data_IF_373658226845
#
_entry.id   IF_373658226845
#
_cell.length_a   1.000
_cell.length_b   1.000
_cell.length_c   1.000
_cell.angle_alpha   90.00
_cell.angle_beta   90.00
_cell.angle_gamma   90.00
#
_symmetry.space_group_name_H-M   'P 1'
#
loop_
_entity.id
_entity.type
_entity.pdbx_description
1 polymer ?
#
# COMPACT_ATOMS: atom_id res chain seq x y z
N UNK A 1 -55.51 -3.90 -7.65
CA UNK A 1 -54.70 -2.44 -8.45
C UNK A 1 -53.27 -2.57 -8.69
N UNK A 2 -52.86 -2.16 -10.11
CA UNK A 2 -51.64 -2.69 -10.28
C UNK A 2 -50.43 -1.51 -10.05
N UNK A 3 -49.48 -1.33 -10.41
CA UNK A 3 -48.56 -0.23 -10.17
C UNK A 3 -48.67 0.30 -11.16
N UNK A 4 -48.69 0.02 -12.59
CA UNK A 4 -49.25 0.87 -13.63
C UNK A 4 -50.84 1.90 -13.47
N UNK A 5 -51.83 1.09 -13.02
CA UNK A 5 -52.96 1.70 -12.94
C UNK A 5 -52.52 2.89 -11.33
N UNK A 6 -51.75 2.34 -10.36
CA UNK A 6 -51.41 3.62 -9.51
C UNK A 6 -50.84 4.77 -10.09
N UNK A 7 -49.68 4.80 -10.56
CA UNK A 7 -48.44 5.76 -11.40
C UNK A 7 -49.17 6.01 -13.13
N UNK A 8 -50.12 6.17 -13.49
CA UNK A 8 -50.14 6.26 -14.87
C UNK A 8 -50.44 7.18 -15.72
N UNK A 9 -49.35 8.19 -14.78
CA UNK A 9 -48.58 9.55 -15.49
C UNK A 9 -47.25 9.38 -15.51
N UNK A 10 -46.56 8.03 -15.22
CA UNK A 10 -45.38 7.52 -15.52
C UNK A 10 -45.55 6.95 -16.64
N UNK A 11 -44.87 7.46 -17.86
CA UNK A 11 -44.39 6.45 -18.92
C UNK A 11 -43.28 6.34 -19.44
N UNK A 12 -42.93 5.42 -19.21
CA UNK A 12 -41.81 4.14 -19.30
C UNK A 12 -41.65 4.00 -20.52
N UNK A 13 -40.47 4.14 -21.47
CA UNK A 13 -40.40 3.26 -22.61
C UNK A 13 -39.01 2.10 -22.54
N UNK A 14 -39.08 1.71 -21.42
CA UNK A 14 -38.37 0.44 -21.76
C UNK A 14 -39.26 -0.66 -21.35
N UNK A 15 -38.84 -2.34 -22.04
CA UNK A 15 -39.36 -3.28 -22.29
C UNK A 15 -39.23 -3.91 -20.81
N UNK A 16 -38.44 -3.86 -20.02
CA UNK A 16 -38.99 -4.12 -18.53
C UNK A 16 -39.90 -3.47 -17.32
N UNK A 17 -40.05 -1.97 -18.40
CA UNK A 17 -40.99 -1.35 -17.23
C UNK A 17 -42.47 -2.07 -17.37
N UNK A 18 -43.25 -2.67 -18.45
CA UNK A 18 -44.08 -3.18 -18.55
C UNK A 18 -44.91 -4.13 -17.60
N UNK A 19 -43.52 -5.09 -17.34
CA UNK A 19 -43.62 -6.18 -16.05
C UNK A 19 -43.44 -5.29 -14.73
N UNK A 20 -42.72 -4.24 -14.40
CA UNK A 20 -42.68 -3.58 -13.07
C UNK A 20 -43.94 -2.72 -13.42
N UNK A 21 -44.90 -2.15 -14.07
CA UNK A 21 -46.07 -1.75 -14.33
C UNK A 21 -46.88 -2.67 -14.04
N UNK A 22 -47.32 -4.09 -14.28
CA UNK A 22 -47.80 -5.38 -14.03
C UNK A 22 -47.69 -5.94 -12.32
N UNK A 23 -47.28 -5.10 -12.00
CA UNK A 23 -46.84 -5.85 -10.33
C UNK A 23 -48.29 -5.39 -9.59
N UNK A 24 -48.91 -6.36 -8.70
CA UNK A 24 -50.08 -6.28 -8.17
C UNK A 24 -49.83 -5.48 -6.87
N UNK A 25 -49.97 -4.94 -6.61
CA UNK A 25 -50.23 -4.12 -5.22
C UNK A 25 -50.51 -4.61 -3.92
N UNK A 26 -49.82 -5.27 -2.83
CA UNK A 26 -50.28 -6.04 -1.89
C UNK A 26 -51.08 -4.85 -0.60
N UNK A 27 -50.23 -3.94 -0.50
CA UNK A 27 -50.10 -3.44 0.54
C UNK A 27 -49.86 -1.58 0.36
N UNK A 28 -50.25 -0.91 0.65
CA UNK A 28 -49.72 0.71 0.59
C UNK A 28 -49.95 1.45 1.81
N UNK A 29 -48.94 1.86 2.31
CA UNK A 29 -48.69 2.78 3.05
C UNK A 29 -48.56 4.57 3.01
N UNK A 30 -49.14 5.27 3.06
CA UNK A 30 -48.89 6.75 2.49
C UNK A 30 -49.04 7.72 3.51
N UNK A 31 -48.09 8.56 3.70
CA UNK A 31 -47.92 10.21 4.77
C UNK A 31 -48.52 10.63 4.21
N UNK A 32 -48.87 11.38 3.70
CA UNK A 32 -49.46 13.05 3.70
C UNK A 32 -47.98 14.18 3.82
N UNK A 33 -47.93 13.85 5.81
CA UNK A 33 -47.42 14.60 6.14
C UNK A 33 -45.68 14.77 5.57
N UNK A 34 -44.85 13.65 5.19
CA UNK A 34 -44.03 13.50 4.70
C UNK A 34 -43.74 13.46 3.06
N UNK A 35 -44.72 13.25 2.83
CA UNK A 35 -44.95 12.85 1.34
C UNK A 35 -44.25 11.82 0.94
N UNK A 36 -44.46 10.66 1.76
CA UNK A 36 -44.01 9.46 1.28
C UNK A 36 -44.70 8.02 1.11
N UNK A 37 -44.35 7.08 0.93
CA UNK A 37 -45.26 5.81 0.01
C UNK A 37 -44.43 5.35 0.46
N UNK A 38 -45.19 4.03 0.73
CA UNK A 38 -44.28 2.61 0.64
C UNK A 38 -45.44 1.62 0.19
N UNK A 39 -44.64 0.42 -0.60
CA UNK A 39 -45.92 -0.19 -1.58
C UNK A 39 -45.04 -1.50 -1.33
N UNK A 40 -45.97 -2.44 -0.46
CA UNK A 40 -45.39 -3.95 -1.15
C UNK A 40 -46.53 -4.72 -2.08
N UNK A 41 -45.54 -5.02 -3.12
CA UNK A 41 -45.75 -5.43 -4.72
C UNK A 41 -45.72 -6.66 -4.93
N UNK A 42 -46.38 -7.79 -5.40
CA UNK A 42 -46.47 -9.14 -5.58
C UNK A 42 -45.52 -9.03 -6.86
N UNK A 43 -44.72 -9.85 -8.01
CA UNK A 43 -44.62 -10.20 -8.94
C UNK A 43 -44.18 -10.99 -9.58
N UNK A 44 -44.31 -11.28 -10.46
CA UNK A 44 -44.49 -12.76 -11.04
C UNK A 44 -43.17 -13.17 -11.92
N UNK A 45 -42.16 -12.25 -11.69
CA UNK A 45 -40.48 -12.62 -12.35
C UNK A 45 -39.75 -11.47 -11.04
N UNK A 46 -38.34 -12.26 -10.72
CA UNK A 46 -37.77 -11.64 -10.48
C UNK A 46 -37.20 -10.15 -10.80
N UNK A 47 -36.95 -9.37 -10.34
CA UNK A 47 -36.42 -8.02 -10.97
C UNK A 47 -35.31 -7.66 -10.30
N UNK A 48 -34.16 -7.16 -10.89
CA UNK A 48 -32.97 -6.93 -10.68
C UNK A 48 -33.18 -5.41 -9.34
N UNK A 49 -32.35 -5.20 -8.88
CA UNK A 49 -32.99 -4.33 -7.39
C UNK A 49 -32.60 -2.92 -8.05
N UNK A 50 -31.39 -2.76 -8.76
CA UNK A 50 -31.48 -1.26 -9.99
C UNK A 50 -32.58 -0.88 -10.44
N UNK A 51 -33.54 -1.47 -11.00
CA UNK A 51 -34.68 -1.69 -11.85
C UNK A 51 -35.68 -0.77 -10.89
N UNK A 52 -35.82 -1.55 -10.25
CA UNK A 52 -36.76 -1.11 -8.80
C UNK A 52 -36.38 0.52 -8.67
N UNK A 53 -34.83 0.84 -7.77
CA UNK A 53 -34.84 2.09 -7.55
C UNK A 53 -34.87 3.16 -8.59
N UNK A 54 -34.33 2.70 -10.22
CA UNK A 54 -34.39 3.42 -11.36
C UNK A 54 -35.99 4.17 -10.96
N UNK A 55 -37.09 3.04 -11.15
CA UNK A 55 -38.62 3.12 -10.90
C UNK A 55 -38.90 4.22 -9.73
N UNK A 56 -38.39 3.67 -8.71
CA UNK A 56 -38.95 4.67 -7.17
C UNK A 56 -38.33 5.89 -7.26
N UNK A 57 -37.11 6.29 -8.08
CA UNK A 57 -36.44 7.68 -8.13
C UNK A 57 -37.61 8.13 -9.15
N UNK A 58 -37.69 7.56 -10.27
CA UNK A 58 -38.47 8.45 -11.41
C UNK A 58 -39.96 8.73 -11.17
N UNK A 59 -40.41 7.52 -10.75
CA UNK A 59 -41.98 8.02 -10.36
C UNK A 59 -41.90 8.91 -8.88
N UNK A 60 -41.24 9.02 -7.83
CA UNK A 60 -41.27 9.42 -7.04
C UNK A 60 -40.90 11.27 -7.89
N UNK A 61 -40.05 11.48 -8.76
CA UNK A 61 -40.15 12.94 -9.34
C UNK A 61 -41.38 13.13 -9.80
N UNK A 62 -41.89 12.22 -10.76
CA UNK A 62 -42.88 12.44 -11.84
C UNK A 62 -44.18 13.12 -10.80
N UNK A 63 -44.47 12.30 -9.30
CA UNK A 63 -45.49 12.35 -8.62
C UNK A 63 -44.97 13.33 -7.33
N UNK A 64 -43.86 14.45 -7.52
CA UNK A 64 -43.56 15.13 -6.49
C UNK A 64 -43.52 14.69 -4.57
N UNK A 65 -43.23 13.30 -4.80
CA UNK A 65 -42.98 12.70 -3.62
C UNK A 65 -42.00 12.71 -3.15
N UNK A 66 -41.38 12.85 -1.57
CA UNK A 66 -40.03 12.79 -1.20
C UNK A 66 -39.33 11.68 -1.10
N UNK A 67 -40.08 10.62 -1.11
CA UNK A 67 -39.57 8.80 -1.13
C UNK A 67 -40.90 8.46 -1.92
N UNK A 68 -40.27 7.06 -2.50
CA UNK A 68 -41.28 6.03 -2.85
C UNK A 68 -40.84 4.95 -2.40
N UNK A 69 -41.10 3.73 -1.43
CA UNK A 69 -40.52 2.55 -1.65
C UNK A 69 -41.33 1.67 -2.06
N UNK A 70 -40.60 0.31 -2.87
CA UNK A 70 -41.58 -0.35 -3.34
C UNK A 70 -40.38 -1.41 -2.47
N UNK A 71 -41.20 -2.37 -1.75
CA UNK A 71 -40.86 -3.91 -1.24
C UNK A 71 -41.76 -5.16 -2.25
N UNK A 72 -40.45 -5.19 -3.04
CA UNK A 72 -40.84 -6.37 -3.71
C UNK A 72 -41.67 -7.80 -3.03
N UNK A 73 -42.07 -8.46 -3.39
CA UNK A 73 -42.80 -9.66 -2.85
C UNK A 73 -42.92 -10.82 -4.36
N UNK A 74 -42.58 -12.26 -4.20
CA UNK A 74 -42.40 -13.24 -4.84
C UNK A 74 -42.54 -14.56 -4.33
N UNK A 75 -43.34 -14.93 -5.42
CA UNK A 75 -43.42 -16.59 -4.76
C UNK A 75 -42.06 -17.50 -4.13
N UNK A 76 -42.42 -18.44 -3.01
CA UNK A 76 -40.98 -19.14 -2.78
C UNK A 76 -40.60 -19.95 -3.63
N UNK A 77 -41.15 -20.22 -4.85
CA UNK A 77 -40.99 -21.23 -5.88
C UNK A 77 -39.96 -20.63 -6.96
N UNK A 78 -39.89 -19.18 -6.70
CA UNK A 78 -38.95 -18.30 -7.71
C UNK A 78 -37.47 -18.34 -7.11
N UNK A 79 -37.66 -18.66 -6.18
CA UNK A 79 -36.04 -18.40 -5.23
C UNK A 79 -35.26 -19.35 -5.83
N UNK A 80 -33.64 -19.50 -6.28
CA UNK A 80 -32.99 -19.61 -6.80
C UNK A 80 -31.70 -18.61 -6.50
N UNK A 81 -30.51 -19.71 -6.25
CA UNK A 81 -29.24 -18.91 -5.74
C UNK A 81 -28.50 -17.97 -6.53
N UNK A 82 -29.06 -18.49 -8.06
CA UNK A 82 -28.69 -17.44 -8.85
C UNK A 82 -28.92 -15.86 -8.47
N UNK A 83 -29.73 -15.22 -7.69
CA UNK A 83 -30.42 -14.54 -7.10
C UNK A 83 -29.78 -13.65 -6.02
N UNK A 84 -28.73 -14.59 -5.57
CA UNK A 84 -27.99 -14.40 -4.17
C UNK A 84 -27.00 -13.05 -4.22
N UNK A 85 -26.72 -12.35 -5.63
CA UNK A 85 -26.02 -11.41 -5.56
C UNK A 85 -26.92 -9.96 -5.76
N UNK A 86 -28.04 -10.34 -5.87
CA UNK A 86 -29.04 -9.11 -5.64
C UNK A 86 -29.29 -8.89 -4.48
N UNK A 87 -29.32 -9.93 -3.56
CA UNK A 87 -29.55 -9.98 -2.22
C UNK A 87 -28.44 -9.02 -1.48
N UNK A 88 -27.16 -9.68 -2.10
CA UNK A 88 -25.90 -8.94 -1.27
C UNK A 88 -25.88 -7.52 -1.45
N UNK A 89 -26.14 -7.14 -2.92
CA UNK A 89 -26.41 -6.04 -3.13
C UNK A 89 -27.16 -4.86 -2.38
N UNK A 90 -28.26 -5.39 -2.10
CA UNK A 90 -29.47 -4.96 -0.83
C UNK A 90 -28.85 -4.95 -0.12
N UNK A 91 -28.60 -5.64 0.96
CA UNK A 91 -27.48 -5.76 2.14
C UNK A 91 -26.71 -5.02 2.38
N UNK A 92 -26.07 -4.74 1.03
CA UNK A 92 -25.01 -3.71 1.26
C UNK A 92 -25.52 -2.33 1.04
N UNK A 93 -26.69 -1.89 0.83
CA UNK A 93 -27.40 -0.42 0.66
C UNK A 93 -28.32 -0.43 2.31
N UNK A 94 -27.96 -1.45 3.01
CA UNK A 94 -29.29 -1.36 4.49
C UNK A 94 -27.72 -2.04 5.30
N UNK A 95 -26.58 -1.87 4.95
CA UNK A 95 -25.69 -2.73 6.10
C UNK A 95 -23.82 -2.12 5.17
N UNK A 96 -23.22 -0.66 6.09
CA UNK A 96 -22.40 -0.15 5.57
C UNK A 96 -20.87 -1.17 5.65
N UNK A 97 -20.98 -2.34 6.57
CA UNK A 97 -19.94 -3.83 7.19
C UNK A 97 -19.70 -4.69 6.09
N UNK A 98 -20.62 -5.00 5.04
CA UNK A 98 -20.87 -5.63 4.28
C UNK A 98 -19.95 -6.00 3.12
N UNK A 99 -19.58 -4.64 3.03
CA UNK A 99 -18.74 -4.10 1.62
C UNK A 99 -17.33 -5.06 1.53
N UNK A 100 -16.90 -5.60 0.87
CA UNK A 100 -16.16 -6.73 0.49
C UNK A 100 -15.86 -7.49 1.14
N UNK A 101 -16.94 -8.28 2.38
CA UNK A 101 -17.08 -9.43 3.10
C UNK A 101 -17.83 -10.78 1.93
N UNK A 102 -18.35 -10.58 1.12
CA UNK A 102 -19.07 -11.10 -0.17
C UNK A 102 -18.65 -11.52 -1.03
N UNK A 103 -17.18 -10.77 -1.40
CA UNK A 103 -16.90 -10.76 -2.89
C UNK A 103 -16.17 -12.06 -3.12
N UNK A 104 -16.47 -12.79 -4.57
CA UNK A 104 -16.32 -14.34 -4.61
C UNK A 104 -17.01 -15.33 -3.70
N UNK A 105 -18.11 -14.82 -3.03
CA UNK A 105 -18.52 -15.99 -2.12
C UNK A 105 -19.56 -17.05 -3.29
N UNK A 106 -19.42 -18.35 -1.99
CA UNK A 106 -20.13 -19.07 -2.61
C UNK A 106 -21.80 -19.73 -1.99
N UNK A 107 -22.60 -19.48 -2.00
CA UNK A 107 -24.15 -19.61 -1.38
C UNK A 107 -24.24 -21.22 -1.96
N UNK A 108 -24.82 -21.87 -0.74
CA UNK A 108 -25.44 -23.39 -0.70
C UNK A 108 -26.40 -23.09 0.07
N UNK A 109 -27.50 -24.13 -0.19
CA UNK A 109 -29.05 -24.53 0.01
C UNK A 109 -28.64 -25.85 0.06
N UNK A 110 -29.13 -26.26 1.33
CA UNK A 110 -29.40 -27.91 1.86
C UNK A 110 -30.87 -27.81 2.51
N UNK A 111 -31.83 -28.12 2.31
CA UNK A 111 -33.18 -27.70 3.22
C UNK A 111 -33.68 -26.35 3.54
N UNK A 112 -33.44 -26.07 4.68
CA UNK A 112 -33.77 -24.45 5.25
C UNK A 112 -32.58 -24.35 5.57
N UNK A 113 -31.48 -24.55 5.44
CA UNK A 113 -30.08 -24.04 5.88
C UNK A 113 -29.25 -23.24 4.42
N UNK A 114 -29.01 -22.25 4.23
CA UNK A 114 -28.42 -21.29 3.71
C UNK A 114 -27.08 -21.12 4.02
N UNK A 115 -25.89 -22.04 3.71
CA UNK A 115 -24.72 -21.76 3.60
C UNK A 115 -23.70 -20.60 2.78
N UNK A 116 -23.20 -19.75 3.50
CA UNK A 116 -22.61 -18.69 2.48
C UNK A 116 -20.93 -19.01 2.89
N UNK A 117 -20.11 -19.58 1.85
CA UNK A 117 -18.72 -19.66 1.87
C UNK A 117 -18.41 -18.55 1.55
N UNK A 118 -17.47 -17.87 2.57
CA UNK A 118 -16.74 -16.11 2.38
C UNK A 118 -15.42 -16.74 2.14
N UNK A 119 -14.57 -16.29 1.09
CA UNK A 119 -13.47 -16.72 0.45
C UNK A 119 -12.50 -15.65 1.35
N UNK A 120 -13.21 -14.24 1.58
CA UNK A 120 -12.17 -12.97 1.74
C UNK A 120 -12.35 -12.98 3.42
N UNK A 121 -12.37 -13.86 3.95
CA UNK A 121 -12.93 -13.76 5.87
C UNK A 121 -13.15 -12.97 5.83
N UNK A 122 -13.80 -13.28 7.45
CA UNK A 122 -14.81 -12.61 8.30
C UNK A 122 -16.12 -12.82 8.75
N UNK A 123 -16.65 -14.15 8.59
CA UNK A 123 -17.59 -14.69 9.24
C UNK A 123 -17.98 -14.59 10.50
N UNK A 124 -16.92 -13.80 11.43
CA UNK A 124 -16.96 -13.80 12.74
C UNK A 124 -17.30 -12.13 13.03
N UNK A 125 -17.06 -11.40 12.09
CA UNK A 125 -17.43 -9.85 12.15
C UNK A 125 -18.91 -9.84 11.52
N UNK A 126 -19.23 -10.50 10.94
CA UNK A 126 -21.14 -10.56 9.75
C UNK A 126 -21.58 -11.52 10.77
N UNK A 127 -21.02 -11.54 11.47
CA UNK A 127 -21.97 -12.46 12.79
C UNK A 127 -22.17 -11.38 14.43
N UNK A 128 -21.53 -11.16 14.14
CA UNK A 128 -21.56 -9.65 15.27
C UNK A 128 -22.34 -8.78 14.61
N UNK A 129 -21.67 -8.07 13.47
CA UNK A 129 -22.83 -7.23 12.80
C UNK A 129 -24.36 -7.91 12.84
N UNK A 130 -24.88 -9.13 12.81
CA UNK A 130 -26.15 -9.55 12.85
C UNK A 130 -26.70 -9.55 10.98
N UNK A 131 -25.38 -9.81 10.65
CA UNK A 131 -25.92 -9.87 8.73
C UNK A 131 -26.47 -11.78 8.40
N UNK A 132 -26.18 -12.42 9.44
CA UNK A 132 -27.19 -13.69 8.96
C UNK A 132 -28.26 -13.76 9.51
N UNK A 133 -29.12 -12.74 10.21
CA UNK A 133 -30.20 -12.48 10.87
C UNK A 133 -30.72 -11.18 9.45
N UNK A 134 -30.15 -10.39 9.20
CA UNK A 134 -30.87 -9.60 8.37
C UNK A 134 -30.97 -10.22 7.18
N UNK A 135 -30.04 -11.45 6.50
CA UNK A 135 -30.14 -11.91 5.23
C UNK A 135 -31.35 -12.52 5.70
N UNK A 136 -31.72 -13.55 6.32
CA UNK A 136 -32.79 -13.95 6.48
C UNK A 136 -33.89 -13.75 6.82
N UNK A 137 -33.99 -12.19 7.25
CA UNK A 137 -35.09 -11.23 7.42
C UNK A 137 -35.61 -10.98 5.76
N UNK A 138 -34.66 -10.28 5.38
CA UNK A 138 -34.50 -10.27 3.23
C UNK A 138 -35.12 -11.32 2.94
N UNK A 139 -34.52 -13.00 2.83
CA UNK A 139 -35.51 -13.30 2.27
C UNK A 139 -36.74 -13.89 3.15
N UNK A 140 -37.02 -14.24 3.90
CA UNK A 140 -38.16 -13.84 4.85
C UNK A 140 -39.13 -12.77 4.08
N UNK A 141 -38.86 -11.65 3.95
CA UNK A 141 -39.84 -10.54 3.40
C UNK A 141 -40.10 -10.72 1.87
N UNK A 142 -39.24 -11.01 1.86
CA UNK A 142 -38.73 -11.24 -0.38
C UNK A 142 -39.67 -12.23 -0.60
N UNK A 143 -39.54 -13.82 0.21
CA UNK A 143 -40.25 -14.85 -0.67
C UNK A 143 -41.09 -15.63 0.51
N UNK A 144 -41.35 -15.44 1.31
CA UNK A 144 -41.65 -16.06 2.68
C UNK A 144 -40.97 -17.29 3.49
N UNK A 145 -39.61 -17.12 3.23
CA UNK A 145 -39.24 -18.79 3.28
C UNK A 145 -38.54 -18.08 4.49
N UNK A 146 -38.40 -18.81 5.60
CA UNK A 146 -37.32 -19.17 6.63
C UNK A 146 -36.52 -19.72 6.80
N UNK A 147 -35.49 -19.45 6.37
CA UNK A 147 -33.99 -19.83 6.20
C UNK A 147 -33.23 -19.42 7.23
N UNK A 148 -32.43 -20.74 7.68
CA UNK A 148 -31.20 -20.13 9.23
C UNK A 148 -29.90 -20.21 7.83
N UNK A 149 -29.22 -19.10 8.49
CA UNK A 149 -28.18 -18.41 7.10
C UNK A 149 -26.87 -18.81 8.14
N UNK A 150 -25.86 -19.47 7.64
CA UNK A 150 -24.51 -19.95 7.96
C UNK A 150 -23.45 -18.99 7.51
N UNK A 151 -22.86 -18.13 7.91
CA UNK A 151 -21.37 -17.65 7.08
C UNK A 151 -20.28 -18.25 8.04
N UNK A 152 -19.97 -19.54 7.05
CA UNK A 152 -18.44 -19.68 6.79
C UNK A 152 -17.50 -19.44 6.48
N UNK A 153 -16.22 -18.99 6.90
CA UNK A 153 -14.61 -18.73 5.96
C UNK A 153 -14.29 -20.20 5.73
N UNK A 154 -13.79 -20.28 4.66
CA UNK A 154 -13.17 -21.53 4.11
C UNK A 154 -12.05 -20.67 3.39
N UNK A 155 -10.72 -20.91 3.97
CA UNK A 155 -9.37 -20.86 3.14
C UNK A 155 -9.12 -21.75 1.85
N UNK A 156 -10.02 -21.13 0.90
CA UNK A 156 -9.63 -21.65 -0.70
C UNK A 156 -8.72 -20.84 -1.26
N UNK A 157 -7.35 -20.88 -1.83
CA UNK A 157 -6.42 -19.75 -2.42
C UNK A 157 -7.80 -19.19 -3.34
N UNK A 158 -8.06 -17.77 -3.09
CA UNK A 158 -8.74 -16.98 -4.25
C UNK A 158 -8.14 -17.35 -5.59
N UNK A 159 -8.95 -17.96 -6.32
CA UNK A 159 -8.38 -17.45 -8.10
C UNK A 159 -8.06 -16.02 -8.06
N UNK A 160 -6.48 -16.26 -8.62
CA UNK A 160 -5.85 -15.26 -8.92
C UNK A 160 -6.60 -14.31 -10.08
N UNK A 161 -6.97 -12.90 -10.16
CA UNK A 161 -7.95 -12.73 -11.06
C UNK A 161 -6.80 -12.54 -12.60
N UNK A 162 -7.10 -12.94 -13.32
CA UNK A 162 -6.77 -13.14 -14.82
C UNK A 162 -5.04 -13.66 -14.75
N UNK A 163 -4.48 -15.13 -14.81
CA UNK A 163 -3.61 -15.42 -14.93
C UNK A 163 -3.74 -15.74 -17.01
N UNK A 164 -3.08 -14.78 -17.56
CA UNK A 164 -2.85 -14.83 -18.57
C UNK A 164 -1.30 -15.95 -18.80
N UNK A 165 -1.50 -17.03 -19.43
CA UNK A 165 -0.80 -18.24 -19.44
C UNK A 165 0.86 -17.71 -19.76
N UNK A 166 1.31 -17.94 -18.47
CA UNK A 166 2.81 -18.23 -18.61
C UNK A 166 3.05 -19.69 -19.13
N UNK A 167 4.32 -19.91 -19.78
CA UNK A 167 4.54 -20.90 -19.86
C UNK A 167 5.56 -21.74 -18.94
N UNK A 168 5.27 -22.70 -19.53
CA UNK A 168 5.84 -23.50 -17.82
C UNK A 168 7.05 -23.94 -17.81
N UNK A 169 8.11 -23.39 -16.82
CA UNK A 169 9.08 -23.74 -16.43
C UNK A 169 9.81 -24.76 -15.93
N UNK A 170 10.27 -25.41 -15.91
CA UNK A 170 10.87 -26.47 -16.06
C UNK A 170 11.57 -26.83 -14.25
N UNK A 171 10.80 -28.48 -13.94
CA UNK A 171 10.76 -28.57 -12.25
C UNK A 171 12.10 -27.98 -11.82
N UNK A 172 12.49 -27.56 -10.54
CA UNK A 172 13.45 -27.57 -9.91
C UNK A 172 12.84 -27.82 -8.24
N UNK A 173 13.34 -28.95 -7.83
CA UNK A 173 12.80 -29.62 -6.55
C UNK A 173 13.70 -29.04 -5.40
N UNK A 174 13.08 -27.90 -4.34
CA UNK A 174 13.82 -27.76 -3.43
C UNK A 174 14.05 -28.62 -2.11
N UNK A 175 15.28 -28.85 -1.51
CA UNK A 175 15.47 -29.54 -0.19
C UNK A 175 14.53 -29.35 1.20
N UNK A 176 14.04 -29.82 1.72
CA UNK A 176 13.16 -30.32 2.64
C UNK A 176 13.72 -28.91 3.95
N UNK A 177 13.08 -28.08 4.27
CA UNK A 177 13.24 -27.57 5.86
C UNK A 177 13.66 -28.47 7.08
N UNK A 178 14.36 -28.13 8.28
CA UNK A 178 13.93 -29.05 9.75
C UNK A 178 12.76 -28.29 10.47
N UNK A 179 11.93 -29.41 10.74
CA UNK A 179 10.97 -29.12 11.86
C UNK A 179 11.52 -28.08 12.15
N UNK A 180 11.26 -26.83 13.37
CA UNK A 180 10.69 -26.20 14.44
C UNK A 180 10.29 -27.16 15.86
N UNK A 181 10.86 -26.91 16.78
CA UNK A 181 10.91 -27.85 17.67
C UNK A 181 10.01 -26.71 18.73
N UNK A 182 9.11 -27.33 19.76
CA UNK A 182 8.07 -26.56 20.27
C UNK A 182 8.00 -24.90 21.16
N UNK A 183 7.83 -24.33 21.07
CA UNK A 183 7.88 -22.56 22.00
C UNK A 183 6.87 -23.13 23.25
N UNK A 184 7.19 -22.83 24.04
CA UNK A 184 6.70 -22.98 25.51
C UNK A 184 5.48 -21.92 25.77
N UNK A 185 4.78 -21.75 26.55
CA UNK A 185 3.78 -21.37 26.71
C UNK A 185 4.29 -19.65 27.86
N UNK A 186 3.44 -18.62 27.52
CA UNK A 186 3.88 -17.55 27.88
C UNK A 186 2.26 -17.62 29.63
N UNK A 187 3.21 -17.44 30.53
CA UNK A 187 1.73 -16.94 31.80
C UNK A 187 2.39 -15.94 32.09
N UNK A 188 1.66 -15.01 32.36
CA UNK A 188 1.81 -13.43 33.39
C UNK A 188 2.73 -13.34 34.08
N UNK A 189 3.47 -12.05 34.70
CA UNK A 189 2.44 -10.37 34.68
C UNK A 189 3.51 -9.57 34.85
N UNK A 190 2.90 -8.10 34.86
CA UNK A 190 3.81 -6.68 34.75
C UNK A 190 4.88 -6.03 34.13
N UNK A 191 4.59 -4.89 33.78
CA UNK A 191 4.91 -4.11 33.03
C UNK A 191 6.09 -2.92 34.01
N UNK A 192 7.21 -2.54 33.00
CA UNK A 192 7.86 -1.57 33.29
C UNK A 192 8.01 -0.56 34.81
N UNK A 193 8.94 0.15 35.21
CA UNK A 193 9.12 1.65 34.09
C UNK A 193 11.21 1.53 34.45
N UNK A 194 11.63 1.84 33.66
CA UNK A 194 13.09 2.88 33.24
C UNK A 194 13.47 3.19 34.31
N UNK A 195 13.25 3.31 35.72
CA UNK A 195 13.98 3.56 37.30
C UNK A 195 14.46 2.47 37.68
N UNK A 196 15.56 2.63 37.69
CA UNK A 196 17.35 2.03 38.52
C UNK A 196 18.29 1.78 37.56
N UNK A 197 19.00 2.86 37.41
CA UNK A 197 19.96 3.18 36.92
C UNK A 197 21.03 1.82 38.04
N UNK A 198 21.78 1.12 36.89
CA UNK A 198 23.27 0.65 37.84
C UNK A 198 23.80 -0.28 36.45
N UNK A 199 24.88 0.47 35.18
CA UNK A 199 26.07 -0.88 34.20
C UNK A 199 26.61 -1.05 35.53
N UNK A 200 27.18 -2.76 35.37
CA UNK A 200 28.13 -3.64 35.14
C UNK A 200 28.39 -4.16 34.58
N UNK A 201 29.94 -4.02 33.77
CA UNK A 201 30.66 -4.90 32.83
C UNK A 201 31.18 -5.86 33.28
N UNK A 202 29.82 -7.09 31.55
CA UNK A 202 31.03 -8.02 31.73
C UNK A 202 31.05 -8.65 29.78
N UNK A 203 32.22 -9.25 29.71
CA UNK A 203 32.86 -9.31 28.37
C UNK A 203 32.42 -10.20 27.18
N UNK A 204 32.73 -9.52 25.98
CA UNK A 204 32.60 -9.89 24.69
C UNK A 204 33.23 -10.75 24.25
N UNK A 205 32.65 -12.21 24.48
CA UNK A 205 33.52 -13.22 23.47
C UNK A 205 33.53 -13.35 22.22
N UNK A 206 35.57 -13.65 21.78
CA UNK A 206 36.01 -13.19 20.76
C UNK A 206 34.86 -14.66 19.68
N UNK A 207 34.44 -13.92 18.53
CA UNK A 207 34.03 -14.65 17.31
C UNK A 207 35.39 -15.50 16.65
N UNK A 208 35.91 -16.64 16.10
CA UNK A 208 36.89 -16.86 15.62
C UNK A 208 36.27 -16.97 14.04
N UNK A 209 37.26 -16.27 12.94
CA UNK A 209 37.44 -16.54 11.69
C UNK A 209 37.04 -17.91 11.09
N UNK A 210 35.87 -17.88 10.46
CA UNK A 210 35.91 -19.52 9.78
C UNK A 210 34.93 -18.58 8.33
N UNK A 211 36.32 -19.87 7.20
CA UNK A 211 35.73 -20.07 5.94
C UNK A 211 34.87 -18.67 5.14
N UNK A 212 35.39 -18.05 3.86
CA UNK A 212 35.12 -16.98 3.21
C UNK A 212 33.87 -17.80 1.97
N UNK A 213 33.19 -17.18 1.95
CA UNK A 213 32.02 -17.04 1.01
C UNK A 213 32.16 -15.74 0.19
N UNK A 214 32.85 -15.16 -0.59
CA UNK A 214 33.10 -13.98 -1.37
C UNK A 214 31.80 -13.12 -1.09
N UNK A 215 31.57 -12.58 -0.68
CA UNK A 215 29.97 -11.44 -0.15
C UNK A 215 30.24 -10.32 -1.78
N UNK A 216 29.49 -10.67 -2.78
CA UNK A 216 29.69 -9.61 -4.00
C UNK A 216 29.67 -8.62 -3.48
N UNK A 217 30.24 -7.52 -3.46
CA UNK A 217 30.57 -5.99 -3.39
C UNK A 217 29.63 -5.68 -4.24
N UNK A 218 28.30 -4.44 -3.26
CA UNK A 218 27.53 -3.75 -4.06
C UNK A 218 27.87 -2.47 -5.03
N UNK A 219 29.39 -2.85 -5.04
CA UNK A 219 29.55 -1.48 -5.74
C UNK A 219 30.74 -1.95 -6.20
N UNK A 220 31.13 -1.39 -7.47
CA UNK A 220 32.11 -1.80 -8.33
C UNK A 220 33.33 -0.28 -8.40
N UNK A 221 34.78 -0.54 -7.91
CA UNK A 221 35.37 0.82 -8.37
C UNK A 221 35.89 0.70 -10.02
N UNK A 222 35.60 1.72 -10.40
CA UNK A 222 36.01 2.14 -11.59
C UNK A 222 36.72 2.55 -12.20
N UNK A 223 37.43 3.92 -11.49
CA UNK A 223 37.90 5.11 -11.98
C UNK A 223 38.85 5.17 -10.67
N UNK A 224 40.02 5.68 -10.25
CA UNK A 224 40.76 6.26 -9.15
C UNK A 224 41.26 7.79 -9.29
N UNK A 225 40.09 7.79 -8.30
CA UNK A 225 40.61 9.82 -7.91
C UNK A 225 41.47 10.75 -7.48
N UNK A 226 42.62 9.26 -6.66
CA UNK A 226 43.50 9.51 -5.40
C UNK A 226 43.90 8.30 -5.00
N UNK A 227 45.38 8.27 -5.21
CA UNK A 227 46.12 6.98 -4.61
C UNK A 227 46.22 6.15 -5.48
N UNK A 228 46.36 4.62 -5.24
CA UNK A 228 46.12 3.51 -5.98
C UNK A 228 44.88 2.98 -6.35
N UNK A 229 44.82 1.83 -7.35
CA UNK A 229 43.41 0.90 -7.38
C UNK A 229 43.29 0.28 -6.20
N UNK A 230 41.80 -0.01 -5.83
CA UNK A 230 41.35 -0.46 -4.77
C UNK A 230 40.35 -1.92 -4.88
N UNK A 231 41.07 -2.90 -4.53
CA UNK A 231 40.74 -4.24 -4.52
C UNK A 231 40.81 -4.86 -3.11
N UNK A 232 39.49 -5.53 -3.39
CA UNK A 232 39.32 -6.25 -1.86
C UNK A 232 37.72 -6.56 -1.55
N UNK A 233 37.47 -6.91 -0.43
CA UNK A 233 35.94 -6.97 0.10
C UNK A 233 35.77 -5.42 1.07
N UNK A 234 35.02 -5.05 0.80
CA UNK A 234 34.61 -3.82 1.38
C UNK A 234 33.81 -4.07 3.02
N UNK A 235 34.46 -3.55 3.83
CA UNK A 235 34.12 -3.54 5.33
C UNK A 235 32.79 -3.14 5.24
N UNK A 236 31.79 -3.16 6.47
CA UNK A 236 31.06 -2.28 6.51
C UNK A 236 30.67 -1.14 7.71
N UNK A 237 30.43 0.07 7.06
CA UNK A 237 30.65 1.03 7.56
C UNK A 237 29.79 1.33 8.87
N UNK A 238 29.54 0.47 9.14
CA UNK A 238 28.24 0.22 10.63
C UNK A 238 29.76 -0.14 11.65
N UNK A 239 30.30 -0.99 11.53
CA UNK A 239 31.50 -2.30 12.52
C UNK A 239 33.08 -0.99 12.32
N UNK A 240 33.10 0.06 11.25
CA UNK A 240 34.21 0.76 11.79
C UNK A 240 34.83 1.52 12.96
N UNK A 241 36.03 1.03 13.92
CA UNK A 241 36.25 1.83 14.85
C UNK A 241 37.94 1.73 14.68
N UNK A 242 37.74 2.84 16.11
CA UNK A 242 39.30 3.08 16.16
C UNK A 242 40.35 2.13 15.97
N UNK A 243 40.16 0.91 16.68
CA UNK A 243 40.63 -0.44 16.26
C UNK A 243 40.79 -1.02 14.76
N UNK A 244 40.19 -0.69 13.87
CA UNK A 244 39.55 -1.04 12.91
C UNK A 244 40.94 -1.06 12.32
N UNK A 245 42.05 -0.41 12.30
CA UNK A 245 43.54 -0.08 11.65
C UNK A 245 43.17 0.44 9.87
N UNK A 246 43.40 -0.29 9.01
CA UNK A 246 43.14 -0.48 7.95
C UNK A 246 42.00 -1.14 7.54
N UNK A 247 40.82 -0.16 6.54
CA UNK A 247 39.67 -0.47 6.26
C UNK A 247 39.30 -0.25 4.52
N UNK A 248 38.71 -0.53 3.93
CA UNK A 248 37.98 -0.38 2.91
C UNK A 248 36.61 -0.46 2.69
N UNK A 249 35.80 0.89 2.67
CA UNK A 249 34.40 1.41 2.26
C UNK A 249 34.17 2.01 1.15
N UNK A 250 32.71 1.48 1.02
CA UNK A 250 32.17 2.17 0.78
C UNK A 250 30.77 3.17 0.52
N UNK A 251 30.76 4.99 0.18
CA UNK A 251 29.21 5.37 0.41
C UNK A 251 29.15 6.14 -0.59
N UNK A 252 27.78 7.33 -0.35
CA UNK A 252 27.48 7.88 -1.29
C UNK A 252 28.41 9.50 -0.69
N UNK A 253 28.64 10.76 -1.35
CA UNK A 253 29.63 11.39 -1.03
C UNK A 253 28.22 12.66 -0.24
N UNK A 254 28.57 13.34 0.66
CA UNK A 254 28.05 14.66 1.33
C UNK A 254 28.75 15.33 1.95
N UNK A 255 28.33 16.43 2.09
CA UNK A 255 29.36 17.87 3.19
C UNK A 255 30.72 17.83 2.85
N UNK A 256 31.09 17.49 1.19
CA UNK A 256 32.37 18.17 0.79
C UNK A 256 32.69 19.64 1.48
N UNK A 257 34.26 19.31 2.14
CA UNK A 257 34.46 21.04 2.23
C UNK A 257 36.00 20.96 2.53
N UNK A 258 36.89 21.76 1.99
CA UNK A 258 38.25 21.65 1.60
C UNK A 258 38.78 23.74 2.59
N UNK A 259 39.86 23.05 3.00
CA UNK A 259 40.22 24.00 3.66
C UNK A 259 42.09 24.01 3.31
N UNK A 260 42.20 25.57 3.44
CA UNK A 260 43.93 25.20 3.29
C UNK A 260 44.64 25.64 4.73
N UNK A 261 45.70 24.48 4.67
CA UNK A 261 46.33 24.43 6.10
C UNK A 261 47.46 25.78 6.06
N UNK A 262 47.19 26.27 7.27
CA UNK A 262 48.04 27.59 7.56
C UNK A 262 49.34 28.19 6.73
N UNK A 263 50.09 27.43 6.20
CA UNK A 263 51.72 27.22 5.53
C UNK A 263 51.19 26.69 4.11
N UNK A 264 50.17 27.08 3.60
CA UNK A 264 49.50 27.52 2.01
C UNK A 264 50.17 26.00 1.28
N UNK A 265 51.15 25.21 1.72
CA UNK A 265 51.60 24.23 0.87
C UNK A 265 50.55 22.87 0.85
N UNK A 266 49.80 22.72 1.70
CA UNK A 266 48.95 21.74 2.28
C UNK A 266 47.40 22.20 2.02
N UNK A 267 46.62 20.88 1.45
CA UNK A 267 45.15 21.22 1.38
C UNK A 267 44.51 20.13 2.60
N UNK A 268 43.67 20.57 3.12
CA UNK A 268 42.57 19.52 3.86
C UNK A 268 41.32 19.27 3.34
N UNK A 269 40.97 18.41 2.37
CA UNK A 269 39.69 17.92 1.95
C UNK A 269 38.94 16.81 3.10
N UNK A 270 37.86 17.13 3.51
CA UNK A 270 37.16 16.94 4.09
C UNK A 270 35.73 16.40 3.86
N UNK A 271 35.29 15.16 3.58
CA UNK A 271 33.65 14.97 3.45
C UNK A 271 33.04 13.40 4.10
N UNK A 272 31.69 13.71 4.12
CA UNK A 272 30.97 12.23 4.55
C UNK A 272 30.59 11.12 3.61
N UNK A 273 30.55 10.06 4.06
CA UNK A 273 30.23 9.16 3.34
C UNK A 273 29.42 8.17 4.06
N UNK A 274 28.04 8.01 3.46
CA UNK A 274 27.13 7.11 4.02
C UNK A 274 26.70 6.35 3.06
N UNK A 275 26.53 4.82 3.29
CA UNK A 275 26.38 3.77 2.45
C UNK A 275 24.27 3.53 3.24
N UNK A 276 23.91 4.57 3.61
CA UNK A 276 22.25 4.48 4.25
C UNK A 276 22.49 3.35 5.30
N UNK A 277 23.44 2.77 6.17
CA UNK A 277 23.17 2.44 7.46
C UNK A 277 23.90 3.02 8.46
N UNK A 278 25.34 3.59 8.03
CA UNK A 278 26.02 4.43 8.89
C UNK A 278 26.92 5.79 8.17
N UNK A 279 27.04 6.77 8.78
CA UNK A 279 28.10 8.02 8.52
C UNK A 279 29.57 7.99 8.70
N UNK A 280 30.17 7.98 8.28
CA UNK A 280 31.91 8.33 8.38
C UNK A 280 32.79 9.59 7.84
N UNK A 281 33.31 10.18 8.76
CA UNK A 281 34.10 11.51 7.80
C UNK A 281 35.31 10.56 7.17
N UNK A 282 35.99 11.23 6.10
CA UNK A 282 36.79 10.91 5.23
C UNK A 282 37.47 12.24 5.18
N UNK A 283 38.88 12.11 5.26
CA UNK A 283 40.05 13.24 5.43
C UNK A 283 41.28 12.59 4.41
N UNK A 284 41.49 13.86 3.50
CA UNK A 284 42.80 13.59 2.78
C UNK A 284 43.72 14.60 3.50
N UNK A 285 45.07 14.43 3.89
CA UNK A 285 45.62 15.84 3.93
C UNK A 285 46.92 16.07 2.91
N UNK A 286 47.01 16.52 1.85
CA UNK A 286 48.27 16.76 1.20
C UNK A 286 48.42 17.54 0.37
N UNK A 287 49.59 18.35 -0.42
CA UNK A 287 49.98 19.28 -1.25
C UNK A 287 48.86 19.48 -2.33
N UNK A 288 48.61 20.82 -2.08
CA UNK A 288 47.50 20.97 -3.10
C UNK A 288 47.73 20.52 -5.06
N UNK A 289 48.82 20.49 -5.52
CA UNK A 289 48.91 19.74 -6.80
C UNK A 289 48.35 17.47 -7.03
N UNK A 290 48.87 17.45 -5.58
CA UNK A 290 48.31 15.84 -5.38
C UNK A 290 46.70 15.92 -5.06
N UNK A 291 46.00 16.73 -5.17
CA UNK A 291 44.68 16.48 -4.96
C UNK A 291 43.43 17.40 -6.18
N UNK A 292 44.57 17.95 -7.25
CA UNK A 292 43.30 18.59 -8.47
C UNK A 292 42.68 17.39 -8.86
N UNK A 293 43.27 16.64 -9.34
CA UNK A 293 42.58 15.47 -9.46
C UNK A 293 40.90 14.80 -9.15
N UNK A 294 41.57 15.03 -7.82
CA UNK A 294 40.35 14.62 -6.77
C UNK A 294 39.36 15.40 -7.08
N UNK A 295 39.63 17.09 -6.73
CA UNK A 295 38.57 17.77 -6.50
C UNK A 295 37.95 18.15 -7.73
N UNK A 296 38.58 17.96 -9.03
CA UNK A 296 37.90 18.08 -9.99
C UNK A 296 36.26 17.51 -9.91
N UNK A 297 36.42 16.04 -9.64
CA UNK A 297 36.00 14.68 -10.05
C UNK A 297 35.20 14.74 -8.49
N UNK A 298 35.31 14.63 -7.11
CA UNK A 298 34.55 14.66 -6.08
C UNK A 298 33.79 15.53 -5.71
N UNK A 299 32.08 15.48 -5.73
CA UNK A 299 31.39 16.01 -5.59
C UNK A 299 30.27 14.96 -4.76
N UNK A 300 29.03 16.13 -4.15
CA UNK A 300 28.28 15.90 -3.13
C UNK A 300 27.50 15.16 -4.40
N UNK A 301 26.43 13.74 -4.01
CA UNK A 301 25.73 13.03 -4.38
C UNK A 301 26.74 11.73 -5.32
N UNK A 302 27.69 11.79 -5.62
CA UNK A 302 28.57 10.79 -6.27
C UNK A 302 28.78 9.41 -5.04
N UNK A 303 29.21 8.16 -5.74
CA UNK A 303 29.51 7.17 -4.92
C UNK A 303 30.96 6.91 -5.18
N UNK A 304 31.29 6.58 -3.85
CA UNK A 304 33.27 6.69 -3.79
C UNK A 304 33.15 5.16 -2.86
N UNK A 305 34.39 4.90 -3.19
CA UNK A 305 34.84 3.85 -2.65
C UNK A 305 36.31 3.95 -2.02
N UNK A 306 36.70 4.18 -0.68
CA UNK A 306 38.16 4.62 -0.02
C UNK A 306 38.34 3.39 0.87
N UNK A 307 39.87 3.31 0.64
CA UNK A 307 40.97 2.84 1.47
C UNK A 307 41.55 3.60 2.45
N UNK A 308 41.50 3.58 3.78
CA UNK A 308 42.19 3.99 4.49
C UNK A 308 42.22 3.66 5.78
N UNK A 309 43.28 4.47 6.97
CA UNK A 309 43.30 4.08 8.20
C UNK A 309 42.28 4.49 9.31
N UNK A 310 41.35 3.52 9.76
CA UNK A 310 40.16 4.10 10.98
C UNK A 310 40.93 5.02 12.12
N UNK A 311 41.21 6.09 12.27
CA UNK A 311 41.72 6.88 13.65
C UNK A 311 41.13 7.78 14.15
N UNK A 312 41.22 7.85 15.89
CA UNK A 312 40.13 8.78 16.53
C UNK A 312 40.83 10.48 15.88
N UNK A 313 40.30 11.39 15.47
CA UNK A 313 40.81 12.57 15.54
C UNK A 313 40.19 13.42 16.05
N UNK A 314 41.62 14.09 16.68
CA UNK A 314 41.31 15.00 18.18
C UNK A 314 40.63 16.18 17.78
N UNK A 315 40.47 16.51 16.57
CA UNK A 315 40.30 17.89 16.28
C UNK A 315 38.35 17.69 16.27
N UNK A 316 38.31 16.35 15.63
CA UNK A 316 36.55 16.60 15.29
C UNK A 316 36.17 15.50 16.25
N UNK A 317 37.19 14.78 17.50
CA UNK A 317 36.48 13.96 18.44
C UNK A 317 35.56 12.91 18.16
N UNK A 318 36.15 12.72 16.84
CA UNK A 318 35.68 10.97 16.30
C UNK A 318 36.53 10.81 15.64
N UNK A 319 36.53 9.09 15.52
CA UNK A 319 36.57 8.13 13.94
C UNK A 319 36.03 8.70 12.69
N UNK A 320 37.38 9.21 12.25
CA UNK A 320 37.42 9.18 10.70
C UNK A 320 38.41 8.39 9.62
N UNK A 321 38.42 8.75 8.71
CA UNK A 321 39.33 7.39 7.57
C UNK A 321 40.10 8.15 6.81
N UNK A 322 41.50 8.69 7.20
CA UNK A 322 42.46 8.86 6.45
C UNK A 322 42.93 8.08 5.49
N UNK A 323 42.46 8.79 4.39
CA UNK A 323 42.10 7.74 2.69
C UNK A 323 43.54 8.41 2.83
N UNK A 324 43.79 6.75 1.84
CA UNK A 324 45.07 6.96 1.18
C UNK A 324 44.22 6.83 -0.20
N UNK A 325 43.49 5.79 -0.75
CA UNK A 325 43.04 5.70 -1.98
C UNK A 325 41.41 5.79 -2.02
N UNK A 326 41.01 6.91 -3.14
CA UNK A 326 39.67 6.93 -3.55
C UNK A 326 39.33 6.26 -4.43
N UNK A 327 38.65 5.57 -4.89
CA UNK A 327 38.06 5.63 -6.40
C UNK A 327 36.92 6.02 -6.79
N UNK A 328 36.13 6.45 -7.46
CA UNK A 328 34.91 6.71 -8.06
C UNK A 328 34.01 5.44 -8.47
N UNK A 329 33.08 4.97 -8.10
CA UNK A 329 32.23 3.72 -7.93
C UNK A 329 30.77 3.91 -8.42
N UNK A 330 30.10 2.77 -8.88
CA UNK A 330 28.88 2.42 -8.97
C UNK A 330 28.20 2.00 -8.37
N UNK A 331 26.87 3.05 -7.54
CA UNK A 331 26.31 1.83 -6.75
C UNK A 331 25.01 0.77 -7.80
N UNK A 332 25.25 -0.22 -7.23
CA UNK A 332 24.19 -0.97 -8.06
C UNK A 332 22.71 -0.53 -7.54
N UNK A 333 21.79 0.22 -8.26
CA UNK A 333 20.44 0.51 -7.88
C UNK A 333 19.70 -0.33 -7.98
N UNK A 334 18.65 -0.73 -6.60
CA UNK A 334 17.44 -1.48 -7.70
C UNK A 334 16.55 -1.07 -8.60
N UNK A 335 16.38 -1.91 -9.36
CA UNK A 335 16.25 -1.86 -10.30
C UNK A 335 14.36 -2.78 -10.81
N UNK A 336 13.20 -2.08 -11.34
CA UNK A 336 12.23 -2.94 -11.40
C UNK A 336 12.24 -3.94 -12.96
N UNK A 337 12.53 -4.92 -12.68
CA UNK A 337 12.98 -6.02 -13.56
C UNK A 337 11.56 -7.11 -14.26
N UNK A 338 10.44 -6.45 -13.61
CA UNK A 338 9.20 -7.27 -13.95
C UNK A 338 9.03 -6.57 -15.59
N UNK A 339 8.13 -8.19 -16.12
CA UNK A 339 7.57 -7.33 -17.89
C UNK A 339 6.49 -6.47 -17.39
N UNK A 340 5.53 -6.87 -17.00
CA UNK A 340 4.50 -5.85 -16.70
C UNK A 340 4.91 -4.44 -15.65
N UNK A 341 5.10 -3.52 -15.67
CA UNK A 341 5.38 -2.31 -14.95
C UNK A 341 3.74 -1.99 -13.71
N UNK A 342 4.61 -1.86 -12.57
CA UNK A 342 3.56 -1.45 -11.86
C UNK A 342 3.01 0.25 -11.54
N UNK A 343 2.01 0.48 -11.49
CA UNK A 343 1.75 1.36 -11.41
C UNK A 343 1.55 2.01 -9.92
N UNK A 344 2.32 2.86 -9.07
CA UNK A 344 1.75 3.50 -7.77
C UNK A 344 0.81 4.41 -7.58
N UNK A 345 -0.69 4.23 -6.73
CA UNK A 345 -1.86 4.65 -6.93
C UNK A 345 -1.78 5.49 -5.69
N UNK A 346 -1.30 5.33 -4.86
CA UNK A 346 -0.63 5.67 -3.11
C UNK A 346 0.57 6.04 -2.67
N UNK A 347 0.72 7.12 -2.29
CA UNK A 347 2.14 7.54 -2.46
C UNK A 347 2.29 9.24 -1.57
N UNK A 348 2.85 8.93 -0.85
CA UNK A 348 3.12 10.59 -0.19
C UNK A 348 4.44 11.22 -0.40
N UNK A 349 4.14 12.79 -0.48
CA UNK A 349 6.01 13.30 -0.47
C UNK A 349 5.94 14.13 0.42
N UNK A 350 7.22 14.79 0.87
CA UNK A 350 7.50 15.67 2.08
C UNK A 350 6.42 16.51 2.06
N UNK A 351 5.17 16.92 1.27
CA UNK A 351 4.43 17.62 1.56
C UNK A 351 3.06 17.48 2.60
N UNK A 352 3.30 15.81 2.50
CA UNK A 352 2.53 15.10 3.80
C UNK A 352 3.31 15.68 4.76
N UNK A 353 2.66 16.25 6.15
CA UNK A 353 2.96 17.29 6.70
C UNK A 353 3.72 16.04 7.81
N UNK A 354 5.03 15.95 8.43
CA UNK A 354 5.54 15.14 9.54
C UNK A 354 5.78 13.51 8.90
N UNK A 355 4.92 13.29 7.59
CA UNK A 355 4.76 11.89 7.46
C UNK A 355 5.37 11.26 6.18
N UNK A 356 5.80 11.92 5.59
CA UNK A 356 6.85 11.75 4.85
C UNK A 356 8.26 12.74 4.03
N UNK A 357 9.09 12.31 3.83
CA UNK A 357 10.70 12.71 3.70
C UNK A 357 10.97 12.80 2.49
N UNK A 358 10.83 12.29 1.59
CA UNK A 358 10.98 12.21 -0.15
C UNK A 358 10.12 13.12 -1.11
N UNK A 359 10.47 14.06 -2.00
CA UNK A 359 10.38 15.12 -2.71
C UNK A 359 9.79 14.62 -4.03
N UNK A 360 8.52 15.07 -4.23
CA UNK A 360 7.82 14.39 -5.25
C UNK A 360 8.40 14.33 -6.70
N UNK A 361 9.30 15.21 -6.90
CA UNK A 361 10.19 15.11 -8.44
C UNK A 361 11.13 13.81 -8.10
N UNK A 362 11.70 13.59 -7.06
CA UNK A 362 12.70 12.01 -6.79
C UNK A 362 11.88 11.00 -7.39
N UNK A 363 10.27 10.59 -6.74
CA UNK A 363 9.62 9.58 -6.85
C UNK A 363 9.22 9.66 -8.40
N UNK A 364 9.08 10.49 -9.15
CA UNK A 364 9.04 10.78 -10.59
C UNK A 364 9.56 10.13 -11.53
N UNK A 365 11.10 10.68 -11.17
CA UNK A 365 12.39 10.56 -11.63
C UNK A 365 12.62 9.09 -11.45
N UNK A 366 12.26 8.86 -10.35
CA UNK A 366 12.28 6.79 -10.31
C UNK A 366 11.40 6.17 -10.74
N UNK A 367 10.37 6.31 -10.81
CA UNK A 367 9.33 5.97 -11.53
C UNK A 367 9.58 5.93 -12.99
N UNK A 368 10.18 7.18 -13.42
CA UNK A 368 10.41 7.10 -15.27
C UNK A 368 11.90 6.00 -15.32
N UNK A 369 12.43 5.73 -14.42
CA UNK A 369 14.07 4.98 -14.41
C UNK A 369 13.51 4.00 -14.34
N UNK A 370 12.50 3.23 -13.75
CA UNK A 370 12.04 1.91 -13.47
C UNK A 370 11.05 1.58 -14.82
N UNK A 371 11.24 2.41 -15.74
CA UNK A 371 10.35 2.13 -16.47
C UNK A 371 8.19 2.19 -16.20
N UNK A 372 7.76 2.75 -15.16
CA UNK A 372 6.57 2.71 -14.59
C UNK A 372 5.81 3.98 -16.11
N UNK A 373 4.18 2.98 -16.05
CA UNK A 373 3.55 4.12 -17.23
C UNK A 373 3.12 5.43 -16.52
N UNK A 374 3.02 5.20 -15.48
CA UNK A 374 1.84 6.22 -14.78
C UNK A 374 2.62 6.20 -12.61
N UNK A 375 2.31 7.43 -11.88
CA UNK A 375 2.70 7.43 -10.82
C UNK A 375 1.46 8.57 -10.13
N UNK A 376 1.02 8.09 -9.22
CA UNK A 376 0.05 8.68 -8.38
C UNK A 376 0.63 9.47 -7.24
N UNK A 377 0.07 11.02 -6.98
CA UNK A 377 0.66 11.94 -5.82
C UNK A 377 -0.61 11.66 -4.78
N UNK A 378 -1.25 11.35 -3.35
CA UNK A 378 -2.14 11.06 -2.92
C UNK A 378 -1.32 11.93 -1.46
N UNK A 379 -1.17 13.17 -1.57
CA UNK A 379 -0.19 14.04 -0.04
C UNK A 379 -1.84 14.08 1.08
N UNK A 380 -1.84 13.98 2.41
CA UNK A 380 -3.25 13.84 3.52
C UNK A 380 -3.50 15.24 2.79
N UNK A 381 -4.37 15.32 2.76
CA UNK A 381 -5.08 17.02 2.72
C UNK A 381 -4.98 17.62 2.16
N UNK A 382 -3.31 17.70 1.21
CA UNK A 382 -3.07 18.88 0.46
C UNK A 382 -2.78 18.12 -0.48
N UNK A 383 -2.61 19.28 -2.02
CA UNK A 383 -1.99 19.07 -3.10
C UNK A 383 -0.82 20.30 -3.61
N UNK A 384 0.31 20.41 -2.53
CA UNK A 384 1.52 21.19 -2.42
C UNK A 384 2.18 20.97 -3.16
N UNK A 385 2.49 19.11 -3.67
CA UNK A 385 3.24 18.80 -4.70
C UNK A 385 3.23 18.57 -5.77
N UNK A 386 2.23 19.22 -6.44
CA UNK A 386 1.71 19.09 -7.61
C UNK A 386 2.54 20.01 -8.83
N UNK A 387 3.08 21.24 -8.41
CA UNK A 387 3.57 21.77 -9.10
C UNK A 387 5.52 21.53 -8.98
N UNK A 388 5.92 20.42 -8.44
CA UNK A 388 6.97 19.48 -8.28
C UNK A 388 7.16 18.61 -9.28
N UNK A 389 6.12 18.07 -9.15
CA UNK A 389 5.71 16.98 -9.78
C UNK A 389 5.20 17.36 -11.08
N UNK A 390 4.93 17.96 -11.32
CA UNK A 390 4.33 18.71 -13.05
C UNK A 390 5.54 19.03 -14.08
N UNK A 391 7.03 20.02 -13.04
CA UNK A 391 8.13 20.05 -13.30
C UNK A 391 9.07 18.65 -13.91
N UNK A 392 8.76 17.90 -12.76
CA UNK A 392 9.28 17.03 -13.02
C UNK A 392 9.17 16.13 -14.25
N UNK A 393 7.90 15.68 -14.33
CA UNK A 393 7.28 15.33 -15.46
C UNK A 393 7.79 15.42 -16.73
N UNK A 394 7.74 16.90 -17.18
CA UNK A 394 8.19 17.79 -18.12
C UNK A 394 9.44 17.65 -18.56
N UNK A 395 10.61 17.75 -17.75
CA UNK A 395 11.97 17.53 -18.00
C UNK A 395 12.02 16.25 -18.25
N UNK A 396 11.79 15.51 -17.63
CA UNK A 396 11.27 13.83 -18.77
C UNK A 396 10.67 13.99 -19.73
N UNK A 397 9.76 14.42 -19.93
CA UNK A 397 9.06 14.66 -21.53
C UNK A 397 10.15 14.91 -22.11
N UNK A 398 10.79 16.27 -22.26
CA UNK A 398 11.91 16.70 -22.57
C UNK A 398 13.00 15.77 -23.29
N UNK A 399 13.49 15.03 -22.33
CA UNK A 399 14.66 14.09 -22.50
C UNK A 399 13.73 12.50 -23.27
N UNK A 400 12.30 12.86 -24.14
CA UNK A 400 11.98 11.42 -24.38
C UNK A 400 11.06 10.69 -23.57
N UNK A 401 11.07 10.98 -22.67
CA UNK A 401 10.69 9.59 -21.28
C UNK A 401 8.48 10.29 -21.67
N UNK A 402 8.56 9.08 -21.26
CA UNK A 402 6.35 9.25 -21.15
C UNK A 402 6.38 8.75 -20.08
N UNK A 403 5.68 9.87 -18.72
CA UNK A 403 5.33 8.88 -17.43
C UNK A 403 4.00 9.76 -17.41
N UNK A 404 2.89 9.44 -17.23
CA UNK A 404 1.78 10.17 -16.30
C UNK A 404 2.01 10.40 -15.43
N UNK A 405 1.67 11.48 -14.59
CA UNK A 405 1.20 11.52 -13.10
C UNK A 405 0.00 11.53 -12.75
N UNK A 406 -0.77 10.93 -12.17
CA UNK A 406 -1.81 11.01 -11.48
C UNK A 406 -2.24 12.14 -10.29
N UNK A 407 -2.72 13.00 -10.46
CA UNK A 407 -3.33 14.16 -9.13
C UNK A 407 -4.02 13.86 -7.88
N UNK A 408 -3.98 12.96 -6.90
CA UNK A 408 -4.57 12.74 -5.70
C UNK A 408 -4.71 13.76 -4.89
N UNK A 409 -5.61 13.34 -3.93
CA UNK A 409 -5.40 13.67 -2.55
C UNK A 409 -6.13 12.60 -1.65
N UNK A 410 -5.01 12.49 -0.52
CA UNK A 410 -5.64 11.22 0.82
C UNK A 410 -6.74 12.25 1.84
N UNK A 411 -7.67 12.34 1.55
CA UNK A 411 -8.71 12.96 2.14
C UNK A 411 -9.22 12.53 3.52
N UNK A 412 -9.38 13.40 4.06
CA UNK A 412 -10.19 13.11 5.79
C UNK A 412 -11.89 12.86 5.79
N UNK A 413 -12.40 12.24 5.40
CA UNK A 413 -13.97 12.30 5.24
C UNK A 413 -14.73 11.45 6.41
N UNK A 414 -15.06 13.00 7.05
CA UNK A 414 -16.32 12.65 8.25
C UNK A 414 -17.58 12.10 7.98
N UNK A 415 -18.19 11.09 8.32
CA UNK A 415 -19.58 10.88 8.57
C UNK A 415 -20.51 12.17 9.02
N UNK A 416 -21.31 12.21 8.29
CA UNK A 416 -22.24 13.49 8.44
C UNK A 416 -23.50 13.02 9.53
N UNK A 417 -24.05 11.84 8.62
CA UNK A 417 -25.16 10.99 9.09
C UNK A 417 -24.94 10.28 10.67
N UNK A 418 -24.14 10.86 11.51
CA UNK A 418 -24.04 10.21 13.24
C UNK A 418 -24.45 11.27 14.11
N UNK A 419 -25.81 11.02 14.56
CA UNK A 419 -26.77 12.12 15.47
C UNK A 419 -25.75 12.70 16.93
N UNK A 420 -26.20 14.01 16.79
CA UNK A 420 -24.94 14.67 17.70
C UNK A 420 -24.92 14.51 18.91
N UNK A 421 -26.20 13.96 19.61
CA UNK A 421 -26.68 13.45 20.97
C UNK A 421 -26.89 12.29 21.01
N UNK A 422 -27.27 11.45 21.98
CA UNK A 422 -28.20 10.13 22.38
C UNK A 422 -28.58 10.55 24.07
N UNK A 423 -29.90 10.90 23.56
CA UNK A 423 -30.30 11.85 25.26
C UNK A 423 -31.28 10.03 25.62
#
# INVERSE_FOLDING_TARGET
>A
MTLGELFNLYNSKSAQAEFLMAGQIMQMQASHENRTVNLTVDFARLLPFAELQGFETNAAKAYELNRLTICPHYSSTLFDLSFFPELVNRLRAESATVNGFFDHCEPSIEGETLTVRLFCGGADLLKEAKCDKALARLIHTLFDLSLEVHLLDEKKKIPSPVENEVPAEPDYEAPPLPQELDAPQKDEETLPPWESISAPKVKKPAHKRAGGQAKMSPVTPKEVLYGKEIHGSMDDLGSVTESSGHVVVWGSVFGLNVRDIRDGKAQIVSFNITDDHASIIVKVIKEKKKLEHLLDKLKNGITVCVRGNAEFDRYDRQVNIRAMDISLAKRKEKMDDAKIKRVELHLHTNMSAMDAVTPAAEYVKRAAKWGHKAIAITDHGVAQAFPDAMNAVEAIRKDGGNLKVIYGIEDYFINDTIPAVTG
#
